data_IF_189604970141
#
_entry.id   IF_189604970141
#
_cell.length_a   1.000
_cell.length_b   1.000
_cell.length_c   1.000
_cell.angle_alpha   90.00
_cell.angle_beta   90.00
_cell.angle_gamma   90.00
#
_symmetry.space_group_name_H-M   'P 1'
#
loop_
_entity.id
_entity.type
_entity.pdbx_description
1 polymer ?
#
# COMPACT_ATOMS: atom_id res chain seq x y z
N UNK A 1 14.75 -2.61 19.29
CA UNK A 1 13.87 -3.06 18.07
C UNK A 1 13.22 -1.77 16.82
N UNK A 2 13.36 -2.32 15.58
CA UNK A 2 12.50 -1.82 14.68
C UNK A 2 11.11 -1.08 14.72
N UNK A 3 10.94 0.31 15.08
CA UNK A 3 9.70 1.36 14.83
C UNK A 3 8.52 0.29 13.92
N UNK A 4 9.56 0.48 12.69
CA UNK A 4 8.46 -0.37 11.57
C UNK A 4 7.72 -1.87 11.46
N UNK A 5 8.45 -2.71 12.71
CA UNK A 5 7.49 -4.15 13.24
C UNK A 5 6.13 -3.54 14.24
N UNK A 6 5.96 -2.24 14.24
CA UNK A 6 4.90 -2.01 15.28
C UNK A 6 4.15 -1.16 14.04
N UNK A 7 4.44 -0.84 13.57
CA UNK A 7 3.45 0.23 12.24
C UNK A 7 3.00 -0.91 11.31
N UNK A 8 1.42 -1.30 11.71
CA UNK A 8 0.57 -2.02 10.95
C UNK A 8 0.03 -1.16 9.66
N UNK A 9 0.49 -1.89 8.37
CA UNK A 9 0.25 -1.22 7.15
C UNK A 9 -1.28 -2.19 6.37
N UNK A 10 -1.76 -1.50 6.14
CA UNK A 10 -3.29 -2.29 5.34
C UNK A 10 -3.67 -1.36 4.07
N UNK A 11 -3.88 -2.25 3.24
CA UNK A 11 -4.11 -2.00 1.90
C UNK A 11 -5.58 -1.75 1.72
N UNK A 12 -6.38 -0.86 1.03
CA UNK A 12 -7.86 -1.04 1.34
C UNK A 12 -8.31 -0.31 0.08
N UNK A 13 -9.15 -1.09 -1.12
CA UNK A 13 -9.83 -1.16 -1.79
C UNK A 13 -11.28 -0.58 -1.39
N UNK A 14 -11.74 0.63 -2.20
CA UNK A 14 -13.38 1.12 -2.05
C UNK A 14 -13.99 0.04 -3.16
N UNK A 15 -15.15 -0.67 -2.09
CA UNK A 15 -16.23 -1.45 -2.94
C UNK A 15 -17.04 -1.00 -2.75
N UNK A 16 -18.12 -0.20 -3.93
CA UNK A 16 -19.71 0.27 -3.17
C UNK A 16 -20.38 1.12 -1.89
N UNK A 17 -19.70 1.85 -1.64
CA UNK A 17 -19.87 3.08 -0.41
C UNK A 17 -18.80 2.13 0.84
N UNK A 18 -18.12 0.92 0.62
CA UNK A 18 -17.58 -0.09 1.68
C UNK A 18 -15.92 0.18 1.23
N UNK A 19 -15.39 -0.06 2.45
CA UNK A 19 -13.67 -0.29 2.46
C UNK A 19 -13.92 -1.74 2.74
N UNK A 20 -13.03 -2.89 1.52
CA UNK A 20 -12.18 -3.91 1.45
C UNK A 20 -11.18 -3.95 2.33
N UNK A 21 -10.22 -4.80 3.05
CA UNK A 21 -9.05 -4.85 3.27
C UNK A 21 -8.52 -6.23 2.27
N UNK A 22 -7.29 -5.12 1.74
CA UNK A 22 -6.81 -6.34 0.17
C UNK A 22 -5.73 -6.61 1.00
N UNK A 23 -5.05 -6.09 1.67
CA UNK A 23 -3.47 -6.72 2.07
C UNK A 23 -3.27 -5.87 3.40
N UNK A 24 -2.99 -6.81 4.89
CA UNK A 24 -2.11 -6.41 5.99
C UNK A 24 -0.99 -6.68 5.99
N UNK A 25 -0.06 -5.79 6.49
CA UNK A 25 1.51 -6.38 6.37
C UNK A 25 2.27 -5.46 7.28
N UNK A 26 3.36 -5.57 8.01
CA UNK A 26 4.20 -4.74 8.76
C UNK A 26 4.76 -3.46 8.13
N UNK A 27 5.61 -1.99 8.15
CA UNK A 27 6.14 -1.24 7.48
C UNK A 27 7.62 -2.14 7.32
N UNK A 28 7.84 -2.73 8.30
CA UNK A 28 10.02 -3.03 8.14
C UNK A 28 9.56 -4.14 7.11
N UNK A 29 8.46 -4.47 6.76
CA UNK A 29 7.99 -6.05 5.73
C UNK A 29 7.90 -5.31 3.90
N UNK A 30 7.77 -3.89 4.43
CA UNK A 30 7.44 -3.28 2.81
C UNK A 30 8.65 -2.48 2.79
N UNK A 31 9.54 -2.22 3.97
CA UNK A 31 11.31 -1.34 3.13
C UNK A 31 11.86 -2.56 2.46
N UNK A 32 12.25 -2.50 1.56
CA UNK A 32 12.74 -2.92 0.36
C UNK A 32 12.29 -3.78 -0.54
N UNK A 33 11.18 -3.70 -0.87
CA UNK A 33 10.19 -4.58 -1.54
C UNK A 33 9.67 -3.23 -2.88
N UNK A 34 10.49 -3.42 -3.63
CA UNK A 34 9.74 -2.35 -4.99
C UNK A 34 8.71 -3.19 -5.06
N UNK A 35 7.86 -2.05 -4.81
CA UNK A 35 6.22 -2.92 -5.33
C UNK A 35 6.02 -2.40 -6.47
N UNK A 36 6.26 -3.09 -7.50
CA UNK A 36 6.34 -3.13 -8.96
C UNK A 36 4.65 -3.55 -9.21
N UNK A 37 4.06 -2.80 -10.03
CA UNK A 37 2.82 -3.88 -10.57
C UNK A 37 3.10 -4.86 -11.55
N UNK A 38 4.06 -4.74 -11.96
CA UNK A 38 4.06 -5.94 -12.85
C UNK A 38 5.11 -7.45 -12.36
N UNK A 39 5.60 -7.14 -11.56
CA UNK A 39 6.95 -8.25 -10.88
C UNK A 39 5.98 -8.72 -9.45
N UNK A 40 5.21 -7.19 -8.42
CA UNK A 40 4.92 -7.77 -6.98
C UNK A 40 3.69 -7.47 -6.58
N UNK A 41 2.35 -7.54 -7.95
CA UNK A 41 1.14 -7.54 -7.70
C UNK A 41 0.17 -6.48 -6.83
N UNK A 42 0.69 -5.52 -5.98
CA UNK A 42 0.04 -4.81 -5.99
C UNK A 42 -0.85 -4.45 -6.55
N UNK A 43 -0.79 -4.49 -8.08
CA UNK A 43 -2.12 -4.27 -9.05
C UNK A 43 -3.05 -5.30 -8.72
N UNK A 44 -2.47 -6.67 -8.90
CA UNK A 44 -4.06 -7.35 -8.80
C UNK A 44 -4.69 -7.63 -7.84
N UNK A 45 -3.50 -7.10 -6.65
CA UNK A 45 -4.34 -6.99 -4.97
C UNK A 45 -5.91 -6.09 -5.60
N UNK A 46 -5.62 -5.02 -6.33
CA UNK A 46 -6.23 -4.26 -5.99
C UNK A 46 -7.38 -4.17 -7.20
N UNK A 47 -7.07 -4.42 -8.64
CA UNK A 47 -7.64 -4.72 -9.40
C UNK A 47 -7.86 -6.08 -10.52
N UNK A 48 -8.71 -6.42 -11.33
CA UNK A 48 -9.50 -7.65 -11.68
C UNK A 48 -8.52 -7.84 -12.85
N UNK A 49 -8.58 -6.37 -13.36
CA UNK A 49 -8.00 -6.33 -14.38
C UNK A 49 -6.67 -5.66 -14.47
N UNK A 50 -5.48 -6.36 -15.66
CA UNK A 50 -3.92 -5.66 -15.88
C UNK A 50 -3.90 -3.98 -15.64
N UNK A 51 -4.39 -3.07 -15.17
CA UNK A 51 -4.40 -2.10 -14.86
C UNK A 51 -5.73 -1.08 -15.12
N UNK A 52 -5.54 0.25 -15.16
CA UNK A 52 -6.78 1.05 -14.93
C UNK A 52 -7.01 1.45 -16.95
N UNK A 53 -8.65 1.30 -16.85
CA UNK A 53 -9.23 1.29 -18.26
C UNK A 53 -8.74 2.42 -18.82
N UNK A 54 -9.04 3.39 -19.69
CA UNK A 54 -8.90 4.69 -20.52
C UNK A 54 -9.38 5.59 -19.78
N UNK A 55 -9.39 6.62 -19.40
CA UNK A 55 -10.31 7.76 -19.10
C UNK A 55 -10.97 7.16 -17.98
N UNK A 56 -10.91 6.05 -17.14
CA UNK A 56 -10.96 5.55 -15.94
C UNK A 56 -9.78 6.43 -14.56
N UNK A 57 -10.36 5.83 -13.51
CA UNK A 57 -9.53 5.87 -12.24
C UNK A 57 -9.96 5.18 -11.09
N UNK A 58 -9.21 4.67 -10.16
CA UNK A 58 -9.62 3.73 -9.08
C UNK A 58 -8.95 4.82 -7.65
N UNK A 59 -9.29 4.23 -6.69
CA UNK A 59 -8.88 4.98 -5.61
C UNK A 59 -7.88 3.89 -4.58
N UNK A 60 -6.75 4.54 -4.51
CA UNK A 60 -6.29 3.85 -3.30
C UNK A 60 -6.00 4.31 -2.25
N UNK A 61 -6.40 3.22 -1.36
CA UNK A 61 -6.14 3.76 0.42
C UNK A 61 -4.67 3.21 0.59
N UNK A 62 -4.10 3.58 1.81
CA UNK A 62 -3.44 2.84 3.20
C UNK A 62 -3.64 3.32 4.18
N UNK A 63 -3.78 2.78 4.84
CA UNK A 63 -3.88 2.82 6.36
C UNK A 63 -2.06 2.34 7.18
N UNK A 64 -2.17 3.13 7.82
CA UNK A 64 -1.21 3.26 8.67
C UNK A 64 -1.41 3.59 10.19
N UNK A 65 -1.16 1.81 11.03
CA UNK A 65 -1.36 2.08 12.44
C UNK A 65 -0.17 1.31 13.24
N UNK A 66 -0.12 2.36 14.53
CA UNK A 66 0.89 1.91 15.18
C UNK A 66 0.11 1.40 16.55
N UNK A 67 0.27 0.32 16.50
CA UNK A 67 -0.98 -0.94 17.23
C UNK A 67 -0.55 -1.20 18.69
N UNK A 68 -1.20 -0.80 19.72
CA UNK A 68 -1.10 -1.02 20.83
C UNK A 68 -0.83 -2.46 20.97
N UNK A 69 0.13 -2.82 21.72
CA UNK A 69 0.98 -4.72 22.02
C UNK A 69 0.37 -5.48 22.59
N UNK A 70 -0.38 -4.42 24.06
CA UNK A 70 -0.22 -4.47 25.81
C UNK A 70 0.61 -4.93 26.17
N UNK A 71 1.71 -4.16 25.98
CA UNK A 71 3.22 -3.99 26.64
C UNK A 71 4.17 -2.37 26.78
N UNK A 72 5.02 -2.77 27.39
CA UNK A 72 5.26 -1.21 27.45
C UNK A 72 6.01 -0.90 25.98
N UNK A 73 5.65 0.44 25.03
CA UNK A 73 5.93 0.77 23.65
C UNK A 73 6.58 2.50 24.61
N UNK A 74 7.41 2.59 25.07
CA UNK A 74 7.50 4.03 25.63
C UNK A 74 8.93 3.86 24.62
N UNK A 75 9.53 2.95 24.46
CA UNK A 75 11.00 3.13 24.14
C UNK A 75 11.03 3.29 22.38
N UNK A 76 9.78 3.97 22.03
CA UNK A 76 9.23 4.53 20.56
C UNK A 76 8.99 5.81 21.12
N UNK A 77 8.48 6.40 22.05
CA UNK A 77 8.87 7.87 22.04
C UNK A 77 10.24 8.84 21.22
N UNK A 78 9.60 9.60 20.37
CA UNK A 78 9.79 10.36 19.61
C UNK A 78 10.55 10.11 18.46
N UNK A 79 10.32 8.57 18.25
CA UNK A 79 10.49 7.97 16.72
C UNK A 79 9.38 8.73 16.09
N UNK A 80 10.14 8.51 14.25
CA UNK A 80 9.27 9.59 13.54
C UNK A 80 9.26 8.42 12.17
N UNK A 81 8.25 8.56 11.55
CA UNK A 81 7.99 8.20 10.21
C UNK A 81 8.20 9.52 9.11
N UNK A 82 8.79 8.16 8.16
CA UNK A 82 9.53 9.09 7.06
C UNK A 82 8.90 8.21 5.62
N UNK A 83 8.30 8.30 4.92
CA UNK A 83 7.57 7.74 4.02
C UNK A 83 7.88 8.71 2.53
N UNK A 84 8.73 8.02 1.81
CA UNK A 84 8.72 8.45 0.07
C UNK A 84 7.92 7.55 -0.77
N UNK A 85 6.84 8.01 -1.49
CA UNK A 85 6.09 6.89 -2.30
C UNK A 85 6.46 7.87 -3.80
N UNK A 86 6.40 6.60 -4.49
CA UNK A 86 6.78 6.87 -6.25
C UNK A 86 6.21 6.28 -6.78
N UNK A 87 4.66 6.98 -7.55
CA UNK A 87 4.32 6.17 -8.14
C UNK A 87 4.77 6.64 -9.77
N UNK A 88 5.01 5.55 -10.20
CA UNK A 88 5.31 5.10 -11.81
C UNK A 88 4.10 4.72 -12.73
N UNK A 89 3.28 5.65 -13.15
CA UNK A 89 2.50 4.95 -14.40
C UNK A 89 3.01 4.57 -15.30
N UNK A 90 3.01 3.30 -16.09
CA UNK A 90 2.94 2.78 -17.20
C UNK A 90 2.14 2.59 -18.49
N UNK A 91 2.07 2.85 -19.45
CA UNK A 91 1.11 2.18 -20.76
C UNK A 91 1.54 1.44 -21.82
N UNK A 92 0.86 0.46 -22.12
CA UNK A 92 1.48 -0.52 -23.43
C UNK A 92 1.16 1.20 -24.74
N UNK A 93 2.09 0.57 -25.44
CA UNK A 93 1.77 1.28 -26.88
C UNK A 93 0.44 1.37 -27.08
N UNK A 94 -0.09 2.73 -27.89
CA UNK A 94 -1.16 2.86 -28.08
C UNK A 94 -1.59 2.58 -29.55
N UNK A 95 -2.82 2.74 -29.74
CA UNK A 95 -3.17 2.16 -31.16
C UNK A 95 -3.20 3.08 -31.67
N UNK A 96 -3.18 3.06 -33.15
CA UNK A 96 -3.95 4.22 -34.08
C UNK A 96 -4.78 4.34 -34.83
N UNK A 97 -5.69 5.05 -34.25
CA UNK A 97 -7.63 5.42 -34.99
C UNK A 97 -7.36 6.22 -35.94
#
# INVERSE_FOLDING_TARGET
DDFGKHIKVTFLKNVDKHETIVKQTTLDKLKGDTLTAVDNDLSAWFWDEKGISAGKSDKFKVKFEFVDNGKDQNQFQGDKLQLNWTFDAQQTAGEER
#
